data_IF_058710350102
#
_entry.id   IF_058710350102
#
_cell.length_a   1.000
_cell.length_b   1.000
_cell.length_c   1.000
_cell.angle_alpha   90.00
_cell.angle_beta   90.00
_cell.angle_gamma   90.00
#
_symmetry.space_group_name_H-M   'P 1'
#
loop_
_entity.id
_entity.type
_entity.pdbx_description
1 polymer ?
#
# COMPACT_ATOMS: atom_id res chain seq x y z
N UNK A 1 20.05 -13.52 14.08
CA UNK A 1 19.55 -14.81 14.30
C UNK A 1 17.99 -14.91 14.78
N UNK A 2 17.72 -15.70 14.25
CA UNK A 2 16.33 -16.27 14.26
C UNK A 2 15.60 -16.95 15.72
N UNK A 3 14.89 -16.11 16.62
CA UNK A 3 14.32 -16.35 17.57
C UNK A 3 12.81 -16.60 17.61
N UNK A 4 12.34 -17.60 18.28
CA UNK A 4 11.11 -17.93 18.27
C UNK A 4 9.88 -16.59 17.72
N UNK A 5 10.12 -15.53 19.01
CA UNK A 5 9.60 -14.83 18.74
C UNK A 5 9.73 -13.04 17.38
N UNK A 6 10.73 -13.41 17.17
CA UNK A 6 11.09 -12.91 16.11
C UNK A 6 10.06 -13.50 14.68
N UNK A 7 10.30 -15.14 14.10
CA UNK A 7 9.84 -15.88 13.47
C UNK A 7 8.18 -15.66 13.52
N UNK A 8 7.38 -15.18 14.46
CA UNK A 8 5.57 -15.32 14.93
C UNK A 8 5.75 -13.66 14.48
N UNK A 9 6.24 -13.03 14.89
CA UNK A 9 6.37 -11.63 14.33
C UNK A 9 6.03 -11.41 12.75
N UNK A 10 7.23 -12.09 12.23
CA UNK A 10 7.18 -12.29 11.05
C UNK A 10 5.98 -12.42 10.19
N UNK A 11 5.71 -13.71 11.06
CA UNK A 11 4.38 -14.50 10.20
C UNK A 11 3.18 -13.36 10.06
N UNK A 12 2.94 -12.70 11.60
CA UNK A 12 2.23 -11.84 11.38
C UNK A 12 2.38 -10.72 10.42
N UNK A 13 3.35 -10.23 10.38
CA UNK A 13 3.41 -9.24 9.56
C UNK A 13 3.21 -9.88 7.96
N UNK A 14 3.69 -10.95 7.62
CA UNK A 14 3.63 -11.16 6.27
C UNK A 14 1.49 -11.70 6.06
N UNK A 15 1.05 -12.51 7.07
CA UNK A 15 -0.16 -12.86 6.91
C UNK A 15 -0.92 -11.16 7.01
N UNK A 16 -0.71 -10.28 7.86
CA UNK A 16 -1.45 -9.22 7.96
C UNK A 16 -1.14 -8.05 7.30
N UNK A 17 -0.12 -7.47 6.81
CA UNK A 17 0.19 -6.24 6.14
C UNK A 17 0.85 -6.30 4.68
N UNK A 18 1.74 -7.84 4.98
CA UNK A 18 2.35 -8.22 3.67
C UNK A 18 0.67 -8.27 2.52
N UNK A 19 0.27 -9.11 3.19
CA UNK A 19 -0.97 -9.61 2.07
C UNK A 19 -1.95 -8.93 1.57
N UNK A 20 -1.99 -7.39 2.35
CA UNK A 20 -2.77 -6.24 2.53
C UNK A 20 -1.92 -5.51 1.07
N UNK A 21 -0.52 -5.42 1.23
CA UNK A 21 -0.02 -4.45 0.05
C UNK A 21 0.36 -5.78 -1.08
N UNK A 22 0.44 -6.85 -1.30
CA UNK A 22 0.39 -7.75 -2.69
C UNK A 22 -0.85 -7.34 -3.71
N UNK A 23 -1.03 -6.09 -3.67
CA UNK A 23 -2.01 -5.74 -4.68
C UNK A 23 -1.44 -4.45 -5.18
N UNK A 24 -1.45 -3.96 -6.27
CA UNK A 24 -1.11 -2.65 -6.84
C UNK A 24 -2.02 -1.42 -6.59
N UNK A 25 -3.29 -1.82 -6.52
CA UNK A 25 -4.30 -0.98 -6.42
C UNK A 25 -4.47 -0.71 -4.99
N UNK A 26 -4.09 -1.40 -4.12
CA UNK A 26 -4.53 -1.12 -2.46
C UNK A 26 -3.24 -0.33 -2.28
N UNK A 27 -1.71 -0.56 -2.91
CA UNK A 27 -0.55 0.04 -2.70
C UNK A 27 -1.24 2.05 -3.27
N UNK A 28 -1.48 1.95 -4.28
CA UNK A 28 -1.74 3.42 -5.05
C UNK A 28 -3.34 3.78 -3.62
N UNK A 29 -4.49 3.31 -3.30
CA UNK A 29 -5.20 4.09 -1.99
C UNK A 29 -4.62 4.31 -1.36
N UNK A 30 -3.26 3.36 -0.69
CA UNK A 30 -2.50 3.82 0.59
C UNK A 30 -1.93 5.20 0.03
N UNK A 31 -1.11 5.54 -0.89
CA UNK A 31 -0.85 6.53 -1.53
C UNK A 31 -2.10 7.77 -1.82
N UNK A 32 -3.03 7.90 -2.66
CA UNK A 32 -3.91 8.21 -2.62
C UNK A 32 -4.74 9.24 -1.12
N UNK A 33 -4.16 8.58 0.24
CA UNK A 33 -5.05 9.07 1.68
C UNK A 33 -3.63 10.02 1.81
N UNK A 34 -2.77 9.40 1.37
CA UNK A 34 -1.31 11.03 1.52
C UNK A 34 -1.57 11.93 2.15
N UNK A 35 -2.33 12.65 1.36
CA UNK A 35 -2.64 14.21 1.57
C UNK A 35 -4.41 14.88 2.26
N UNK A 36 -4.66 13.18 2.68
CA UNK A 36 -6.03 13.63 3.41
C UNK A 36 -6.76 12.29 3.32
N UNK A 37 -8.24 12.32 3.73
CA UNK A 37 -8.67 11.65 3.95
C UNK A 37 -9.66 11.65 2.74
N UNK A 38 -10.53 10.52 2.00
CA UNK A 38 -11.00 10.79 0.98
C UNK A 38 -12.16 9.28 1.13
N UNK A 39 -13.35 9.69 0.09
CA UNK A 39 -14.65 8.59 0.07
C UNK A 39 -14.26 7.53 -0.95
N UNK A 40 -15.29 6.49 -0.63
CA UNK A 40 -14.96 5.78 -1.59
C UNK A 40 -14.84 5.87 -3.56
N UNK A 41 -15.58 6.88 -3.40
CA UNK A 41 -16.24 7.41 -5.04
C UNK A 41 -14.82 8.20 -5.55
N UNK A 42 -14.57 8.91 -4.08
CA UNK A 42 -13.27 10.06 -4.85
C UNK A 42 -12.14 8.90 -4.86
N UNK A 43 -11.91 7.77 -4.68
CA UNK A 43 -10.82 6.73 -4.63
C UNK A 43 -11.01 6.18 -5.83
N UNK A 44 -11.90 5.97 -6.10
CA UNK A 44 -12.43 5.41 -7.09
C UNK A 44 -11.78 5.95 -8.63
N UNK A 45 -12.50 7.04 -8.60
CA UNK A 45 -12.16 8.29 -9.56
C UNK A 45 -10.96 8.29 -9.65
N UNK A 46 -10.43 8.48 -8.45
CA UNK A 46 -8.45 9.20 -8.71
C UNK A 46 -7.93 7.63 -9.14
N UNK A 47 -8.53 6.47 -9.28
CA UNK A 47 -7.61 5.16 -9.85
C UNK A 47 -8.43 4.36 -10.85
N UNK A 48 -9.57 4.94 -11.51
CA UNK A 48 -9.93 4.95 -12.12
C UNK A 48 -10.74 3.25 -12.03
N UNK A 49 -10.97 2.84 -11.42
CA UNK A 49 -11.82 1.78 -11.11
C UNK A 49 -13.22 1.74 -10.21
N UNK A 50 -14.15 0.89 -10.64
CA UNK A 50 -15.26 1.29 -9.62
C UNK A 50 -15.08 1.33 -8.42
N UNK A 51 -16.70 2.00 -8.20
CA UNK A 51 -17.08 1.81 -6.76
C UNK A 51 -16.89 -0.06 -5.88
N UNK A 52 -17.65 -0.44 -6.51
CA UNK A 52 -17.94 -1.93 -5.82
C UNK A 52 -16.36 -2.79 -5.42
N UNK A 53 -15.64 -2.36 -7.03
CA UNK A 53 -13.66 -2.44 -6.67
C UNK A 53 -13.41 -2.15 -5.83
N UNK A 54 -13.18 -0.62 -5.85
CA UNK A 54 -12.92 0.15 -4.60
C UNK A 54 -13.20 -0.39 -3.28
N UNK A 55 -14.66 -0.17 -3.05
CA UNK A 55 -14.89 -1.00 -1.18
C UNK A 55 -14.51 -2.22 -1.78
N UNK A 56 -14.29 -3.54 -2.28
CA UNK A 56 -13.37 -4.46 -1.64
C UNK A 56 -12.22 -4.19 -1.26
N UNK A 57 -11.43 -3.32 -1.79
CA UNK A 57 -9.93 -3.13 -1.56
C UNK A 57 -10.01 -2.24 -0.07
N UNK A 58 -11.02 -1.32 -0.19
CA UNK A 58 -11.26 -0.82 1.11
C UNK A 58 -11.28 -1.47 1.95
N UNK A 59 -12.04 -2.63 1.96
CA UNK A 59 -12.13 -3.44 3.36
C UNK A 59 -11.30 -4.30 3.63
N UNK A 60 -10.50 -4.29 2.73
CA UNK A 60 -9.13 -5.26 2.96
C UNK A 60 -8.27 -4.59 3.90
N UNK A 61 -7.57 -3.12 3.38
CA UNK A 61 -7.34 -2.56 4.12
C UNK A 61 -7.52 -2.14 5.55
N UNK A 62 -8.77 -1.94 5.34
CA UNK A 62 -9.92 -1.78 7.11
C UNK A 62 -9.36 -3.03 7.60
N UNK A 63 -9.14 -3.92 7.47
CA UNK A 63 -9.23 -5.40 8.12
C UNK A 63 -7.76 -5.60 8.58
N UNK A 64 -6.83 -5.27 7.98
CA UNK A 64 -5.86 -5.26 8.04
C UNK A 64 -5.13 -3.94 9.17
N UNK A 65 -6.38 -2.93 9.13
CA UNK A 65 -5.65 -2.11 10.05
C UNK A 65 -4.88 -0.80 9.24
N UNK A 66 -4.84 -0.95 8.09
CA UNK A 66 -3.84 0.09 7.28
C UNK A 66 -4.47 1.27 6.79
N UNK A 67 -6.13 1.13 7.21
CA UNK A 67 -7.09 2.53 7.34
C UNK A 67 -8.04 2.58 7.88
N UNK A 68 -8.41 3.49 7.91
CA UNK A 68 -9.73 3.44 9.12
C UNK A 68 -10.81 4.86 8.26
N UNK A 69 -12.27 4.38 8.59
CA UNK A 69 -12.98 5.10 8.35
C UNK A 69 -13.75 5.66 9.24
N UNK A 70 -14.36 6.88 8.51
CA UNK A 70 -14.52 8.43 9.73
C UNK A 70 -15.92 8.19 9.31
N UNK A 71 -16.91 8.44 9.40
CA UNK A 71 -18.59 8.97 9.31
C UNK A 71 -18.69 10.16 9.18
N UNK A 72 -18.52 10.60 8.27
CA UNK A 72 -19.44 12.31 8.68
C UNK A 72 -20.60 12.42 7.68
N UNK A 73 -21.52 12.44 8.52
CA UNK A 73 -22.89 12.35 7.53
C UNK A 73 -23.17 10.98 6.96
N UNK A 74 -24.11 10.94 5.83
CA UNK A 74 -24.14 10.08 5.21
C UNK A 74 -22.70 9.28 4.32
N UNK A 75 -21.41 10.10 4.65
CA UNK A 75 -20.44 9.82 3.84
C UNK A 75 -19.87 9.20 4.72
N UNK A 76 -19.07 8.12 4.24
CA UNK A 76 -17.70 7.58 4.83
C UNK A 76 -16.44 7.94 4.55
N UNK A 77 -15.91 8.89 5.34
CA UNK A 77 -13.88 8.87 4.83
C UNK A 77 -13.10 7.95 5.28
N UNK A 78 -11.77 7.71 4.58
CA UNK A 78 -11.00 6.72 4.88
C UNK A 78 -9.91 7.65 4.81
N UNK A 79 -9.35 7.48 6.39
CA UNK A 79 -7.68 8.11 6.85
C UNK A 79 -6.67 6.97 6.38
N UNK A 80 -5.41 7.40 6.43
CA UNK A 80 -4.35 6.15 6.75
C UNK A 80 -4.41 6.20 8.06
N UNK A 81 -4.49 4.70 8.80
CA UNK A 81 -4.52 4.55 10.20
C UNK A 81 -2.51 4.96 10.50
N UNK A 82 -1.60 4.82 9.57
CA UNK A 82 -0.39 4.92 10.20
C UNK A 82 0.32 5.22 9.04
N UNK A 83 1.38 6.61 9.10
CA UNK A 83 1.96 7.38 8.08
C UNK A 83 3.41 6.09 7.45
N UNK A 84 3.49 5.24 8.51
CA UNK A 84 4.85 4.71 8.61
C UNK A 84 4.63 3.55 7.38
N UNK A 85 3.55 2.86 6.86
CA UNK A 85 3.50 2.18 6.18
C UNK A 85 3.22 2.86 4.59
N UNK A 86 3.49 4.22 4.53
CA UNK A 86 4.28 5.26 2.92
C UNK A 86 5.66 5.47 3.01
N UNK A 87 5.84 5.28 4.92
CA UNK A 87 7.80 5.67 4.53
C UNK A 87 8.59 4.21 4.27
N UNK A 88 7.68 2.83 4.79
CA UNK A 88 8.10 1.80 4.73
C UNK A 88 7.87 1.55 3.10
N UNK A 89 6.68 1.75 2.14
CA UNK A 89 6.66 1.75 0.56
C UNK A 89 7.73 2.55 0.07
N UNK A 90 7.93 3.63 0.26
CA UNK A 90 8.86 4.78 -0.34
C UNK A 90 10.60 4.07 -0.34
N UNK A 91 10.31 3.52 1.00
CA UNK A 91 11.72 3.05 0.76
C UNK A 91 11.84 1.36 -0.18
N UNK A 92 10.85 0.88 0.14
CA UNK A 92 11.04 -0.45 -1.24
C UNK A 92 10.99 -0.28 -2.57
N UNK A 93 10.27 1.03 -2.83
CA UNK A 93 10.25 2.21 -4.04
C UNK A 93 11.58 2.26 -4.77
N UNK A 94 12.74 2.66 -3.56
CA UNK A 94 13.64 2.99 -3.76
C UNK A 94 14.63 2.09 -3.72
N UNK A 95 14.67 1.12 -3.36
CA UNK A 95 15.12 -0.90 -3.68
C UNK A 95 14.65 -0.62 -4.83
N UNK A 96 13.37 -0.83 -5.27
CA UNK A 96 13.47 -1.23 -6.73
C UNK A 96 14.09 -0.03 -7.95
N UNK A 97 14.04 1.28 -7.74
CA UNK A 97 14.53 1.93 -8.81
C UNK A 97 15.83 1.74 -8.61
N UNK A 98 16.65 1.49 -8.05
CA UNK A 98 18.28 1.11 -8.05
C UNK A 98 18.26 -0.07 -8.70
N UNK A 99 17.31 -0.60 -8.49
CA UNK A 99 17.75 -2.28 -8.88
C UNK A 99 17.58 -2.07 -10.15
N UNK A 100 16.55 -1.38 -10.67
CA UNK A 100 16.19 -1.09 -12.46
C UNK A 100 17.55 -0.12 -12.86
N UNK A 101 18.17 0.62 -12.23
CA UNK A 101 18.61 1.27 -12.92
C UNK A 101 20.53 0.66 -13.36
N UNK A 102 20.50 -0.28 -11.95
CA UNK A 102 21.66 -0.89 -12.06
C UNK A 102 21.22 -1.64 -13.59
N UNK A 103 20.43 -2.37 -13.73
CA UNK A 103 20.15 -3.00 -14.59
C UNK A 103 20.18 -2.01 -16.08
N UNK A 104 19.34 -1.17 -16.15
CA UNK A 104 19.86 -0.16 -17.29
C UNK A 104 21.29 -0.26 -17.74
N UNK A 105 22.39 0.13 -16.30
CA UNK A 105 23.61 0.43 -16.47
C UNK A 105 24.55 -0.99 -17.36
N UNK A 106 24.04 -1.67 -16.73
CA UNK A 106 24.53 -3.34 -16.99
C UNK A 106 23.97 -3.56 -18.87
N UNK A 107 22.93 -3.23 -19.26
CA UNK A 107 22.44 -3.36 -20.82
C UNK A 107 23.41 -2.07 -21.75
N UNK A 108 23.44 -1.26 -20.84
CA UNK A 108 24.52 -0.03 -21.45
C UNK A 108 25.93 -0.62 -21.55
N UNK A 109 26.52 -1.30 -20.55
CA UNK A 109 27.45 -1.81 -20.72
C UNK A 109 27.75 -3.16 -21.56
N UNK A 110 26.72 -3.73 -22.15
CA UNK A 110 26.73 -4.67 -23.42
C UNK A 110 26.77 -4.03 -24.41
N UNK A 111 25.74 -3.43 -24.44
CA UNK A 111 25.25 -2.87 -25.85
C UNK A 111 26.74 -1.93 -26.62
N UNK A 112 26.84 -2.48 -27.49
CA UNK A 112 28.57 -1.79 -27.83
C UNK A 112 28.22 -0.73 -28.65
#
# INVERSE_FOLDING_TARGET
MITPSLAQEVSQLEAELCFALADPTRILMLYALEDGPRNVTDLGNALGITQPTASRHLKILRDRGLVRPERSGVTINYHLHDRRILQALDLLRSVLRDRLMARANLMEEITP
#
